data_IF_650597711188
#
_entry.id   IF_650597711188
#
_cell.length_a   1.000
_cell.length_b   1.000
_cell.length_c   1.000
_cell.angle_alpha   90.00
_cell.angle_beta   90.00
_cell.angle_gamma   90.00
#
_symmetry.space_group_name_H-M   'P 1'
#
loop_
_entity.id
_entity.type
_entity.pdbx_description
1 polymer ?
#
# COMPACT_ATOMS: atom_id res chain seq x y z
N UNK A 1 -11.85 -21.71 -3.79
CA UNK A 1 -12.78 -21.84 -2.49
C UNK A 1 -11.18 -21.46 -1.72
N UNK A 2 -11.78 -21.54 -0.10
CA UNK A 2 -10.89 -20.98 0.87
C UNK A 2 -9.58 -22.30 0.40
N UNK A 3 -9.89 -23.27 0.55
CA UNK A 3 -8.55 -24.31 0.75
C UNK A 3 -7.76 -24.11 -0.16
N UNK A 4 -8.53 -23.43 -1.36
CA UNK A 4 -7.21 -23.25 -2.27
C UNK A 4 -6.05 -22.21 -1.91
N UNK A 5 -7.04 -21.02 -1.57
CA UNK A 5 -6.67 -19.93 -0.70
C UNK A 5 -5.44 -20.18 0.21
N UNK A 6 -5.76 -20.82 1.13
CA UNK A 6 -4.89 -21.52 2.13
C UNK A 6 -3.45 -22.38 1.66
N UNK A 7 -3.52 -23.24 0.56
CA UNK A 7 -2.59 -24.01 0.21
C UNK A 7 -1.47 -22.87 -0.65
N UNK A 8 -2.20 -21.29 -1.06
CA UNK A 8 -1.58 -20.87 -2.00
C UNK A 8 -0.73 -20.23 -0.95
N UNK A 9 -1.14 -19.07 -0.14
CA UNK A 9 -1.01 -18.72 1.11
C UNK A 9 0.24 -19.65 1.81
N UNK A 10 0.10 -20.71 2.19
CA UNK A 10 1.18 -21.86 2.77
C UNK A 10 2.52 -22.17 1.71
N UNK A 11 2.46 -22.02 0.21
CA UNK A 11 3.60 -21.67 -0.67
C UNK A 11 4.36 -20.62 -0.37
N UNK A 12 4.01 -19.31 -0.20
CA UNK A 12 4.06 -18.03 -0.17
C UNK A 12 4.82 -18.10 1.82
N UNK A 13 4.07 -18.27 2.47
CA UNK A 13 4.25 -18.35 3.28
C UNK A 13 5.94 -18.92 4.36
N UNK A 14 5.85 -20.20 3.39
CA UNK A 14 6.81 -20.94 3.90
C UNK A 14 8.34 -20.02 3.57
N UNK A 15 8.34 -19.53 2.19
CA UNK A 15 9.14 -19.02 1.76
C UNK A 15 9.56 -17.66 2.47
N UNK A 16 8.75 -16.58 2.92
CA UNK A 16 8.61 -15.35 3.66
C UNK A 16 9.26 -15.30 4.85
N UNK A 17 8.25 -16.44 5.45
CA UNK A 17 8.36 -16.24 7.09
C UNK A 17 8.86 -17.17 7.57
N UNK A 18 8.65 -18.38 7.04
CA UNK A 18 9.51 -20.02 7.46
C UNK A 18 8.58 -21.11 8.18
N UNK A 19 8.66 -22.12 8.66
CA UNK A 19 7.69 -23.26 8.82
C UNK A 19 6.66 -23.17 10.35
N UNK A 20 8.03 -22.31 11.19
CA UNK A 20 6.18 -21.88 11.99
C UNK A 20 5.01 -21.11 11.73
N UNK A 21 5.27 -20.35 10.98
CA UNK A 21 3.97 -19.63 10.21
C UNK A 21 3.07 -20.61 9.31
N UNK A 22 2.00 -20.42 9.67
CA UNK A 22 0.67 -21.04 8.47
C UNK A 22 -0.42 -20.24 8.15
N UNK A 23 -0.84 -20.54 7.53
CA UNK A 23 -2.08 -19.78 7.09
C UNK A 23 -3.72 -19.66 7.96
N UNK A 24 -4.30 -19.43 8.15
CA UNK A 24 -5.56 -18.97 9.07
C UNK A 24 -6.38 -18.78 7.65
N UNK A 25 -7.98 -18.92 8.20
CA UNK A 25 -9.09 -19.10 7.46
C UNK A 25 -9.23 -17.68 6.62
N UNK A 26 -9.23 -17.85 5.23
CA UNK A 26 -8.95 -17.19 4.17
C UNK A 26 -10.26 -16.07 4.40
N UNK A 27 -10.20 -14.56 4.57
CA UNK A 27 -11.54 -13.82 4.02
C UNK A 27 -11.98 -13.75 2.79
N UNK A 28 -12.85 -13.79 2.16
CA UNK A 28 -12.94 -12.99 0.72
C UNK A 28 -13.01 -11.39 0.80
N UNK A 29 -12.76 -10.98 -0.48
CA UNK A 29 -12.80 -9.78 -1.08
C UNK A 29 -13.33 -9.50 -2.41
N UNK A 30 -14.02 -8.43 -2.71
CA UNK A 30 -14.97 -8.13 -4.41
C UNK A 30 -14.17 -7.33 -4.20
N UNK A 31 -14.65 -7.18 -5.82
CA UNK A 31 -14.86 -5.79 -6.50
C UNK A 31 -15.63 -5.01 -5.93
N UNK A 32 -15.32 -3.38 -6.36
CA UNK A 32 -16.58 -2.44 -6.31
C UNK A 32 -17.78 -2.91 -6.49
N UNK A 33 -18.31 -3.54 -7.36
CA UNK A 33 -19.04 -4.02 -8.14
C UNK A 33 -19.95 -5.57 -7.63
N UNK A 34 -18.71 -5.82 -6.53
CA UNK A 34 -19.56 -7.37 -5.91
C UNK A 34 -18.68 -8.26 -6.41
N UNK A 35 -18.30 -8.05 -7.62
CA UNK A 35 -17.36 -9.61 -8.29
C UNK A 35 -16.20 -10.20 -7.21
N UNK A 36 -16.30 -11.89 -7.18
CA UNK A 36 -15.24 -12.14 -6.27
C UNK A 36 -14.16 -11.72 -7.04
N UNK A 37 -13.12 -10.97 -6.41
CA UNK A 37 -11.47 -10.73 -6.85
C UNK A 37 -10.82 -12.07 -6.38
N UNK A 38 -10.83 -12.27 -5.02
CA UNK A 38 -9.91 -12.93 -4.31
C UNK A 38 -10.13 -12.77 -3.08
N UNK A 39 -8.77 -13.76 -2.49
CA UNK A 39 -8.63 -13.71 -0.62
C UNK A 39 -7.44 -12.57 0.24
N UNK A 40 -7.88 -12.41 1.11
CA UNK A 40 -7.21 -11.80 1.92
C UNK A 40 -7.03 -13.18 3.15
N UNK A 41 -5.73 -13.50 3.38
CA UNK A 41 -5.33 -14.82 4.35
C UNK A 41 -4.15 -14.99 5.45
N UNK A 42 -5.01 -14.69 6.37
CA UNK A 42 -4.35 -14.26 7.89
C UNK A 42 -3.33 -15.33 7.94
N UNK A 43 -1.76 -14.70 8.50
CA UNK A 43 -0.87 -15.86 8.99
C UNK A 43 -1.04 -15.52 10.35
N UNK A 44 -0.74 -17.20 11.04
CA UNK A 44 -0.78 -16.97 12.35
C UNK A 44 0.97 -18.09 12.89
N UNK A 45 0.99 -17.53 13.96
CA UNK A 45 2.48 -18.18 14.76
C UNK A 45 2.03 -18.47 16.23
N UNK A 46 1.91 -20.09 16.65
CA UNK A 46 1.85 -20.03 18.06
C UNK A 46 0.24 -19.47 18.07
N UNK A 47 -0.71 -19.74 17.37
CA UNK A 47 -2.08 -19.15 17.46
C UNK A 47 -2.03 -17.81 18.08
N UNK A 48 -1.20 -16.80 17.45
CA UNK A 48 -1.22 -15.16 17.12
C UNK A 48 -1.20 -14.93 15.77
N UNK A 49 -1.87 -14.14 15.38
CA UNK A 49 -2.13 -13.01 14.47
C UNK A 49 -0.91 -12.70 13.97
N UNK A 50 -0.20 -12.52 13.05
CA UNK A 50 1.32 -12.38 12.54
C UNK A 50 1.49 -11.78 11.23
N UNK A 51 0.03 -11.15 10.48
CA UNK A 51 0.31 -10.73 9.33
C UNK A 51 -0.56 -11.05 8.78
N UNK A 52 -0.82 -11.04 7.15
CA UNK A 52 -1.90 -11.34 6.20
C UNK A 52 -1.00 -11.41 4.87
N UNK A 53 -1.47 -12.06 3.88
CA UNK A 53 -1.43 -12.02 2.45
C UNK A 53 -2.71 -12.01 1.67
N UNK A 54 -2.73 -10.97 0.64
CA UNK A 54 -3.15 -10.96 -0.49
C UNK A 54 -2.98 -11.30 -2.13
N UNK A 55 -4.21 -12.44 -1.68
CA UNK A 55 -4.51 -13.39 -3.14
C UNK A 55 -5.46 -12.90 -4.20
N UNK A 56 -5.00 -12.38 -5.37
CA UNK A 56 -5.71 -11.30 -6.09
C UNK A 56 -6.15 -12.51 -7.35
N UNK A 57 -7.25 -13.24 -7.54
CA UNK A 57 -7.84 -14.08 -9.33
C UNK A 57 -6.96 -13.38 -10.08
N UNK A 58 -7.27 -12.09 -10.08
CA UNK A 58 -7.21 -10.88 -11.17
C UNK A 58 -5.91 -10.94 -11.95
N UNK A 59 -5.08 -10.95 -11.02
CA UNK A 59 -3.40 -11.14 -11.39
C UNK A 59 -2.61 -12.45 -10.99
N UNK A 60 -2.34 -12.22 -12.52
CA UNK A 60 -1.58 -13.81 -13.20
C UNK A 60 -0.64 -14.52 -12.24
N UNK A 61 0.08 -13.20 -11.52
CA UNK A 61 0.83 -13.84 -10.52
C UNK A 61 0.10 -14.24 -8.48
N UNK A 62 -1.41 -13.82 -8.88
CA UNK A 62 -2.29 -14.28 -7.83
C UNK A 62 -1.45 -13.24 -6.50
N UNK A 63 -0.31 -13.64 -5.48
CA UNK A 63 0.33 -12.73 -4.44
C UNK A 63 0.68 -11.17 -4.93
N UNK A 64 -0.86 -10.17 -4.71
CA UNK A 64 -0.69 -8.81 -5.01
C UNK A 64 0.37 -8.32 -3.95
N UNK A 65 -0.12 -8.64 -2.82
CA UNK A 65 0.28 -8.00 -1.29
C UNK A 65 0.72 -9.04 -0.11
N UNK A 66 1.61 -8.17 0.32
CA UNK A 66 1.54 -8.81 1.91
C UNK A 66 2.08 -8.16 3.11
N UNK A 67 1.69 -8.09 4.44
CA UNK A 67 2.06 -7.33 5.27
C UNK A 67 2.24 -7.94 6.94
N UNK A 68 3.53 -8.49 7.49
CA UNK A 68 3.73 -9.09 8.43
C UNK A 68 3.87 -8.09 9.50
N UNK A 69 2.91 -8.05 11.18
CA UNK A 69 3.01 -7.78 12.17
C UNK A 69 1.92 -8.27 12.95
N UNK A 70 2.02 -8.28 14.43
CA UNK A 70 1.43 -8.66 15.73
C UNK A 70 0.23 -8.41 15.44
N UNK A 71 -0.88 -9.05 15.77
CA UNK A 71 -2.13 -8.45 15.86
C UNK A 71 -2.80 -7.86 14.37
N UNK A 72 -2.34 -8.24 13.20
CA UNK A 72 -2.48 -8.40 12.54
C UNK A 72 -3.29 -9.36 11.09
N UNK A 73 -4.57 -9.45 10.84
CA UNK A 73 -5.23 -10.31 10.52
C UNK A 73 -5.79 -10.03 8.66
N UNK A 74 -5.87 -8.45 8.24
CA UNK A 74 -6.48 -7.87 7.32
C UNK A 74 -5.96 -6.75 7.04
N UNK A 75 -5.66 -5.86 5.57
CA UNK A 75 -5.93 -4.48 5.66
C UNK A 75 -6.93 -3.82 6.25
N UNK A 76 -7.88 -4.18 7.09
CA UNK A 76 -8.67 -3.49 7.84
C UNK A 76 -8.10 -3.18 9.53
N UNK A 77 -7.27 -3.89 9.63
CA UNK A 77 -6.53 -3.62 10.77
C UNK A 77 -6.00 -2.81 10.81
N UNK A 78 -6.18 -2.11 11.41
CA UNK A 78 -5.40 -0.95 12.41
C UNK A 78 -4.78 -0.89 13.59
N UNK A 79 -4.08 -0.83 13.91
CA UNK A 79 -3.66 -1.02 15.59
C UNK A 79 -4.48 -0.25 16.58
N UNK A 80 -5.92 -0.65 16.56
CA UNK A 80 -7.11 -0.38 17.53
C UNK A 80 -7.77 0.38 17.83
N UNK A 81 -8.24 1.62 16.60
CA UNK A 81 -8.94 3.11 17.01
C UNK A 81 -9.68 3.22 16.09
N UNK A 82 -9.96 2.33 15.01
CA UNK A 82 -10.99 2.78 14.11
C UNK A 82 -12.32 1.20 14.24
N UNK A 83 -13.43 1.86 14.76
CA UNK A 83 -14.48 0.86 14.79
C UNK A 83 -14.74 0.34 13.70
N UNK A 84 -13.85 -0.37 12.46
CA UNK A 84 -14.62 -1.00 11.65
C UNK A 84 -15.55 -2.13 11.68
N UNK A 85 -16.60 -2.08 11.82
CA UNK A 85 -17.60 -3.00 11.75
C UNK A 85 -16.95 -4.32 11.21
N UNK A 86 -16.79 -5.32 11.59
CA UNK A 86 -16.21 -6.47 11.57
C UNK A 86 -17.09 -7.25 10.49
N UNK A 87 -16.08 -7.60 9.27
CA UNK A 87 -16.20 -7.69 8.14
C UNK A 87 -17.23 -9.49 8.19
N UNK A 88 -18.70 -9.80 7.49
CA UNK A 88 -19.53 -10.70 7.39
C UNK A 88 -19.66 -11.11 6.33
N UNK A 89 -20.54 -11.97 6.28
CA UNK A 89 -20.97 -12.30 4.86
C UNK A 89 -21.90 -11.17 4.21
N UNK A 90 -22.95 -10.50 4.73
CA UNK A 90 -23.76 -9.37 4.91
C UNK A 90 -22.47 -8.40 4.79
N UNK A 91 -21.45 -7.98 5.13
CA UNK A 91 -20.64 -7.08 5.69
C UNK A 91 -19.26 -7.32 4.00
N UNK A 92 -19.21 -7.72 3.14
CA UNK A 92 -18.35 -8.34 2.15
C UNK A 92 -17.21 -7.33 2.52
N UNK A 93 -15.75 -7.67 2.76
CA UNK A 93 -14.33 -6.88 2.21
C UNK A 93 -14.55 -6.28 0.60
N UNK A 94 -14.21 -5.06 0.65
CA UNK A 94 -14.35 -4.33 -0.79
C UNK A 94 -12.80 -3.97 -1.09
N UNK A 95 -11.77 -4.45 -2.13
CA UNK A 95 -11.47 -3.50 -2.68
C UNK A 95 -11.36 -2.95 -3.62
N UNK A 96 -10.69 -1.53 -3.54
CA UNK A 96 -11.13 -0.21 -3.86
C UNK A 96 -9.91 -0.29 -4.80
N UNK A 97 -8.72 -0.55 -4.28
CA UNK A 97 -7.17 -0.35 -5.46
C UNK A 97 -6.39 -0.92 -4.10
N UNK A 98 -5.56 -1.37 -4.64
CA UNK A 98 -4.17 -2.21 -3.91
C UNK A 98 -4.23 -1.59 -2.47
N UNK A 99 -3.40 -0.15 -2.11
CA UNK A 99 -3.72 0.29 -1.14
C UNK A 99 -4.60 0.58 -0.40
N UNK A 100 -6.11 0.59 -0.80
CA UNK A 100 -7.11 0.83 -0.05
C UNK A 100 -8.29 -0.29 -0.23
N UNK A 101 -8.31 -0.78 0.80
CA UNK A 101 -9.80 -1.88 1.21
C UNK A 101 -10.97 -1.08 2.04
N UNK A 102 -12.04 -1.46 1.81
CA UNK A 102 -13.59 -1.25 3.07
C UNK A 102 -14.28 -2.33 3.25
N UNK A 103 -15.22 -2.05 4.17
CA UNK A 103 -16.25 -2.70 4.49
C UNK A 103 -17.66 -2.23 3.91
N UNK A 104 -18.31 -2.87 3.34
CA UNK A 104 -19.57 -2.18 2.49
C UNK A 104 -20.94 -2.85 3.94
N UNK A 105 -21.37 -1.48 3.69
CA UNK A 105 -22.43 -1.75 4.81
C UNK A 105 -23.85 -1.61 4.28
N UNK A 106 -24.70 -1.99 5.25
CA UNK A 106 -26.40 -2.88 4.32
C UNK A 106 -26.66 -1.51 3.47
N UNK A 107 -26.33 -0.32 3.73
CA UNK A 107 -26.62 0.49 2.54
C UNK A 107 -26.38 0.87 1.53
N UNK A 108 -25.54 0.00 1.41
CA UNK A 108 -24.49 -0.11 0.07
C UNK A 108 -23.01 1.10 0.32
N UNK A 109 -22.90 1.90 1.26
CA UNK A 109 -22.07 2.73 1.54
C UNK A 109 -20.94 1.91 2.26
N UNK A 110 -19.43 2.05 2.00
CA UNK A 110 -17.70 1.70 1.72
C UNK A 110 -16.92 2.04 3.04
N UNK A 111 -16.66 1.95 3.82
CA UNK A 111 -16.15 2.56 5.06
C UNK A 111 -14.91 2.10 4.55
N UNK A 112 -13.48 2.46 4.30
CA UNK A 112 -12.42 2.05 4.30
C UNK A 112 -11.37 2.68 5.11
N UNK A 113 -10.16 1.25 5.09
CA UNK A 113 -8.57 1.49 5.82
C UNK A 113 -8.31 2.88 5.69
N UNK A 114 -8.46 3.65 5.17
CA UNK A 114 -8.21 5.53 5.11
C UNK A 114 -9.25 6.04 6.05
N UNK A 115 -10.31 5.51 5.99
CA UNK A 115 -11.12 6.53 7.10
C UNK A 115 -12.48 7.14 6.10
N UNK A 116 -11.91 7.15 4.56
CA UNK A 116 -13.19 7.46 4.04
C UNK A 116 -14.49 6.95 3.93
N UNK A 117 -15.66 7.52 4.03
CA UNK A 117 -16.47 6.85 3.39
C UNK A 117 -16.96 6.89 2.00
N UNK A 118 -17.44 6.10 1.44
CA UNK A 118 -17.35 6.00 -0.02
C UNK A 118 -19.13 5.47 -0.19
N UNK A 119 -19.84 6.50 -0.70
CA UNK A 119 -21.37 6.68 -0.96
C UNK A 119 -21.33 5.24 -2.21
N UNK A 120 -22.58 4.48 -1.73
CA UNK A 120 -23.19 3.26 -2.31
C UNK A 120 -23.31 4.29 -4.01
N UNK A 121 -23.62 4.94 -4.37
CA UNK A 121 -23.98 5.91 -5.98
C UNK A 121 -22.70 6.15 -6.57
N UNK A 122 -21.74 5.99 -5.69
CA UNK A 122 -20.27 6.72 -6.77
C UNK A 122 -19.46 5.29 -7.52
N UNK A 123 -20.17 4.49 -7.23
CA UNK A 123 -19.48 3.25 -7.73
C UNK A 123 -19.98 3.07 -8.96
N UNK A 124 -20.64 3.78 -9.68
CA UNK A 124 -21.10 3.59 -11.31
C UNK A 124 -19.87 3.59 -12.58
N UNK A 125 -19.57 2.76 -13.35
CA UNK A 125 -19.05 3.17 -14.08
C UNK A 125 -17.20 2.61 -14.67
N UNK A 126 -16.81 1.85 -13.52
CA UNK A 126 -15.73 1.32 -13.87
C UNK A 126 -15.06 1.12 -15.13
N UNK A 127 -14.52 1.39 -15.71
CA UNK A 127 -13.56 0.35 -17.30
C UNK A 127 -13.78 -0.77 -16.74
N UNK A 128 -13.98 -1.87 -17.07
CA UNK A 128 -13.46 -3.19 -16.96
C UNK A 128 -11.88 -2.74 -17.56
N UNK A 129 -11.19 -3.38 -17.49
CA UNK A 129 -9.86 -3.58 -17.65
C UNK A 129 -9.50 -4.74 -18.16
N UNK A 130 -9.60 -5.00 -19.32
CA UNK A 130 -9.78 -6.19 -20.32
C UNK A 130 -8.65 -6.79 -20.15
N UNK A 131 -7.99 -7.51 -19.44
CA UNK A 131 -6.79 -8.38 -19.41
C UNK A 131 -6.93 -9.77 -19.74
N UNK A 132 -5.84 -10.05 -19.94
CA UNK A 132 -6.06 -11.57 -20.81
C UNK A 132 -5.56 -12.41 -19.31
N UNK A 133 -6.65 -11.90 -18.37
CA UNK A 133 -6.49 -12.59 -16.93
C UNK A 133 -7.70 -13.64 -16.70
N UNK A 134 -6.96 -14.58 -15.90
CA UNK A 134 -8.12 -15.39 -15.34
C UNK A 134 -9.44 -14.65 -14.79
N UNK A 135 -10.35 -14.92 -15.23
CA UNK A 135 -11.26 -14.00 -14.83
C UNK A 135 -12.48 -14.39 -13.30
N UNK A 136 -12.22 -15.69 -12.82
CA UNK A 136 -12.36 -16.30 -11.81
C UNK A 136 -11.63 -16.89 -10.86
N UNK A 137 -11.84 -17.11 -9.84
CA UNK A 137 -11.14 -18.48 -9.10
C UNK A 137 -11.60 -19.70 -9.98
N UNK A 138 -11.78 -20.45 -10.62
CA UNK A 138 -12.02 -21.70 -11.43
C UNK A 138 -10.83 -21.36 -12.37
N UNK A 139 -10.44 -20.40 -12.59
CA UNK A 139 -9.13 -20.52 -13.69
C UNK A 139 -8.14 -20.45 -12.57
N UNK A 140 -8.06 -19.70 -11.56
CA UNK A 140 -6.93 -20.10 -10.24
C UNK A 140 -6.69 -21.62 -9.70
N UNK A 141 -8.00 -22.28 -9.69
CA UNK A 141 -7.73 -23.86 -9.25
C UNK A 141 -6.49 -24.18 -10.36
N UNK A 142 -6.58 -24.36 -11.91
CA UNK A 142 -5.65 -24.88 -12.55
C UNK A 142 -4.02 -24.43 -12.20
N UNK A 143 -4.17 -22.78 -12.36
CA UNK A 143 -2.61 -22.72 -11.48
C UNK A 143 -2.21 -23.42 -9.83
N UNK A 144 -3.14 -23.13 -9.33
CA UNK A 144 -3.15 -24.13 -8.08
C UNK A 144 -2.48 -25.43 -7.86
N UNK A 145 -2.56 -26.11 -9.04
CA UNK A 145 -1.88 -27.27 -9.33
C UNK A 145 -0.59 -27.77 -10.14
N UNK A 146 -0.18 -26.29 -9.94
CA UNK A 146 1.25 -25.85 -11.03
C UNK A 146 1.95 -24.87 -9.92
N UNK A 147 1.12 -24.95 -8.40
CA UNK A 147 1.80 -24.13 -7.84
C UNK A 147 3.16 -24.50 -7.37
N UNK A 148 4.44 -23.69 -6.68
CA UNK A 148 5.81 -24.19 -6.43
C UNK A 148 5.79 -23.55 -5.53
N UNK A 149 6.49 -24.30 -4.42
CA UNK A 149 7.13 -23.09 -3.09
C UNK A 149 8.16 -22.02 -3.54
N UNK A 150 8.18 -20.87 -2.85
CA UNK A 150 8.49 -19.94 -3.05
C UNK A 150 9.67 -19.70 -2.37
N UNK A 151 10.86 -18.92 -2.54
CA UNK A 151 11.56 -18.76 -1.52
C UNK A 151 12.18 -17.12 -1.68
N UNK A 152 12.64 -16.22 -0.89
CA UNK A 152 13.25 -14.61 -0.88
C UNK A 152 14.59 -15.22 -1.37
N UNK A 153 14.98 -14.64 -2.22
CA UNK A 153 15.97 -14.72 -3.24
C UNK A 153 16.70 -13.20 -2.99
N UNK A 154 16.26 -12.43 -2.84
CA UNK A 154 16.69 -10.99 -2.20
C UNK A 154 15.66 -10.51 -1.46
N UNK A 155 16.26 -9.84 -0.42
CA UNK A 155 15.49 -8.87 0.71
C UNK A 155 16.60 -7.65 1.10
N UNK A 156 16.13 -6.52 1.06
CA UNK A 156 17.02 -5.13 1.76
C UNK A 156 16.25 -4.34 1.91
N UNK A 157 16.12 -3.83 2.88
CA UNK A 157 15.57 -2.48 3.90
C UNK A 157 16.58 -1.37 4.17
N UNK A 158 16.07 -0.41 3.97
CA UNK A 158 16.78 0.93 4.25
C UNK A 158 16.45 0.64 5.95
N UNK A 159 18.16 1.13 7.02
CA UNK A 159 18.68 0.87 8.02
C UNK A 159 17.17 1.46 8.75
N UNK A 160 16.36 2.15 9.07
CA UNK A 160 15.88 3.02 9.74
C UNK A 160 14.27 2.75 8.47
N UNK A 161 13.60 2.53 8.81
CA UNK A 161 12.26 3.04 8.55
C UNK A 161 11.17 3.56 9.17
N UNK A 162 10.44 5.05 8.40
CA UNK A 162 9.29 5.62 8.73
C UNK A 162 7.80 5.53 7.94
N UNK A 163 7.16 5.34 8.72
CA UNK A 163 5.81 5.20 8.09
C UNK A 163 4.64 5.87 9.48
N UNK A 164 4.46 7.65 8.91
CA UNK A 164 3.21 8.29 9.81
C UNK A 164 2.47 7.81 9.63
N UNK A 165 1.43 7.59 10.62
CA UNK A 165 0.29 7.41 10.25
C UNK A 165 -0.83 8.60 10.30
N UNK A 166 -1.59 8.51 9.19
CA UNK A 166 -2.19 9.28 8.63
C UNK A 166 -3.61 9.61 9.59
N UNK A 167 -4.18 9.21 10.47
CA UNK A 167 -5.31 9.23 11.49
C UNK A 167 -4.79 9.99 12.70
N UNK A 168 -3.20 10.11 13.22
CA UNK A 168 -2.51 10.64 13.39
C UNK A 168 -2.19 12.34 13.15
N UNK A 169 -1.94 12.14 11.58
CA UNK A 169 -1.25 13.42 10.92
C UNK A 169 -2.51 14.23 10.78
N UNK A 170 -3.73 13.71 10.32
CA UNK A 170 -5.22 14.42 10.64
C UNK A 170 -5.36 14.73 11.93
N UNK A 171 -5.04 13.92 12.91
CA UNK A 171 -5.35 14.49 14.39
C UNK A 171 -4.64 16.07 14.48
N UNK A 172 -3.85 15.95 14.41
CA UNK A 172 -2.73 16.83 14.94
C UNK A 172 -2.49 17.93 13.80
N UNK A 173 -3.28 17.82 12.52
CA UNK A 173 -3.11 19.20 11.59
C UNK A 173 -4.36 19.31 11.23
N UNK A 174 -5.53 18.55 11.03
CA UNK A 174 -6.45 18.89 10.17
C UNK A 174 -6.39 18.94 8.92
N UNK A 175 -5.10 18.45 8.02
CA UNK A 175 -4.93 18.15 6.78
C UNK A 175 -4.29 17.19 6.65
N UNK A 176 -4.75 16.74 5.61
CA UNK A 176 -3.85 15.36 4.95
C UNK A 176 -3.42 15.22 3.21
N UNK A 177 -2.27 14.86 2.84
CA UNK A 177 -1.97 14.95 1.44
C UNK A 177 -0.82 13.51 1.10
N UNK A 178 -1.10 12.23 0.56
CA UNK A 178 -0.14 11.45 0.73
C UNK A 178 1.32 11.79 0.48
N UNK A 179 1.16 12.62 -0.56
CA UNK A 179 2.75 13.42 -1.12
C UNK A 179 3.35 13.91 0.37
N UNK A 180 2.76 15.14 1.01
CA UNK A 180 3.61 15.31 2.13
C UNK A 180 3.83 14.56 3.02
N UNK A 181 2.33 13.55 3.16
CA UNK A 181 2.88 12.16 3.82
C UNK A 181 4.47 11.58 3.83
N UNK A 182 4.36 11.13 2.58
CA UNK A 182 5.67 10.12 2.38
C UNK A 182 6.81 11.03 2.15
N UNK A 183 6.69 12.77 1.71
CA UNK A 183 7.89 13.69 2.32
C UNK A 183 8.35 13.73 3.42
N UNK A 184 7.51 13.86 4.20
CA UNK A 184 7.39 13.92 5.95
C UNK A 184 8.47 12.56 6.59
N UNK A 185 8.64 11.47 5.97
CA UNK A 185 8.33 10.00 6.32
C UNK A 185 10.02 10.18 5.98
N UNK A 186 10.64 10.68 4.91
CA UNK A 186 11.61 11.48 4.27
C UNK A 186 12.58 12.20 4.87
N UNK A 187 11.73 13.25 5.68
CA UNK A 187 12.38 14.46 6.23
C UNK A 187 12.67 13.91 7.47
N UNK A 188 12.04 12.97 8.37
CA UNK A 188 12.50 12.14 9.52
C UNK A 188 13.70 11.12 9.31
N UNK A 189 13.72 10.53 7.94
CA UNK A 189 14.89 9.26 7.69
C UNK A 189 16.10 10.51 7.55
N UNK A 190 16.07 11.52 7.39
CA UNK A 190 16.83 12.37 7.40
C UNK A 190 17.32 13.21 8.40
N UNK A 191 16.85 12.97 9.90
CA UNK A 191 16.56 13.94 10.09
C UNK A 191 16.45 15.24 10.17
N UNK A 192 15.76 15.75 9.74
CA UNK A 192 14.90 16.96 8.97
C UNK A 192 13.62 17.69 9.61
N UNK A 193 12.70 16.79 10.41
CA UNK A 193 11.73 16.97 10.33
C UNK A 193 11.22 15.66 11.36
N UNK A 194 10.57 15.84 12.75
CA UNK A 194 9.69 15.22 13.53
C UNK A 194 8.41 15.76 13.66
N UNK A 195 7.62 14.98 12.80
CA UNK A 195 5.51 15.80 13.18
C UNK A 195 5.23 15.40 14.79
N UNK A 196 6.17 14.31 15.44
CA UNK A 196 5.49 13.95 16.78
C UNK A 196 5.82 15.41 17.43
N UNK A 197 7.16 16.14 17.14
CA UNK A 197 7.70 16.75 17.96
C UNK A 197 7.12 18.36 17.49
N UNK A 198 7.04 18.58 16.46
CA UNK A 198 6.36 19.43 15.85
C UNK A 198 5.02 19.25 14.37
N UNK A 199 4.19 19.54 14.52
CA UNK A 199 3.72 19.09 13.68
C UNK A 199 2.94 20.11 12.82
N UNK A 200 3.61 20.98 12.73
CA UNK A 200 3.77 22.78 11.77
C UNK A 200 4.51 22.36 10.56
N UNK A 201 5.28 21.33 10.77
CA UNK A 201 6.53 21.19 9.71
C UNK A 201 5.76 19.80 8.71
N UNK A 202 4.42 19.21 8.79
CA UNK A 202 3.66 18.89 7.58
C UNK A 202 3.22 20.30 6.76
N UNK A 203 2.44 21.08 7.54
CA UNK A 203 2.13 21.86 6.75
C UNK A 203 3.58 23.13 6.11
N UNK A 204 4.46 23.03 6.53
CA UNK A 204 5.47 23.85 5.58
C UNK A 204 5.74 22.67 4.59
N UNK A 205 5.90 21.61 4.62
CA UNK A 205 6.05 20.74 3.57
C UNK A 205 5.17 21.06 2.65
N UNK A 206 4.03 20.92 3.45
CA UNK A 206 2.53 21.13 2.61
C UNK A 206 2.40 22.69 1.36
N UNK A 207 2.77 23.41 2.09
CA UNK A 207 3.12 25.09 1.33
C UNK A 207 4.68 24.96 -0.05
N UNK A 208 5.42 24.31 0.98
CA UNK A 208 6.71 24.74 -0.09
C UNK A 208 6.28 23.38 -1.37
N UNK A 209 5.64 22.52 -1.14
CA UNK A 209 5.58 21.67 -2.54
C UNK A 209 4.11 22.12 -3.82
N UNK A 210 3.32 23.10 -2.87
CA UNK A 210 2.59 23.64 -3.59
C UNK A 210 1.42 22.71 -3.33
N UNK A 211 1.25 21.99 -2.35
CA UNK A 211 -0.20 21.15 -2.09
C UNK A 211 -1.27 22.21 -1.66
N UNK A 212 -2.22 21.61 -2.53
CA UNK A 212 -3.50 22.39 -2.41
C UNK A 212 -4.80 21.52 -2.15
N UNK A 213 -5.74 22.28 -1.04
CA UNK A 213 -7.20 21.38 -0.97
C UNK A 213 -7.72 21.20 -2.55
N UNK A 214 -8.49 20.13 -2.45
CA UNK A 214 -9.01 19.17 -3.26
C UNK A 214 -10.51 20.05 -3.18
N UNK A 215 -11.05 19.93 -4.38
CA UNK A 215 -11.85 20.32 -4.19
C UNK A 215 -13.04 19.45 -3.36
N UNK A 216 -14.35 20.44 -2.85
CA UNK A 216 -15.37 19.75 -2.53
C UNK A 216 -15.99 18.25 -2.84
N UNK A 217 -15.70 18.13 -3.57
CA UNK A 217 -16.28 16.92 -4.04
C UNK A 217 -15.59 15.76 -3.98
N UNK A 218 -14.12 16.32 -3.55
CA UNK A 218 -13.01 15.11 -3.54
C UNK A 218 -12.88 15.11 -1.56
N UNK A 219 -13.82 15.97 -0.73
CA UNK A 219 -13.11 15.82 0.25
C UNK A 219 -14.36 14.66 1.17
N UNK A 220 -13.50 13.99 1.11
CA UNK A 220 -14.12 12.89 1.39
C UNK A 220 -13.84 12.22 2.92
N UNK A 221 -13.32 12.85 4.03
CA UNK A 221 -13.01 13.21 5.29
C UNK A 221 -13.24 13.64 5.66
N UNK A 222 -14.65 13.67 6.71
CA UNK A 222 -14.87 14.93 7.80
C UNK A 222 -13.93 15.41 8.36
N UNK A 223 -14.13 16.92 8.50
CA UNK A 223 -12.99 17.80 9.27
C UNK A 223 -12.03 17.77 8.92
N UNK A 224 -11.87 17.51 7.81
CA UNK A 224 -10.19 17.43 7.16
C UNK A 224 -10.07 17.94 5.82
N UNK A 225 -8.88 18.17 5.53
CA UNK A 225 -8.58 18.90 4.43
C UNK A 225 -7.44 17.88 3.52
N UNK A 226 -8.27 17.60 2.74
CA UNK A 226 -7.57 16.50 1.39
C UNK A 226 -7.05 17.91 0.41
N UNK A 227 -5.76 17.35 0.42
CA UNK A 227 -4.81 17.62 -0.66
C UNK A 227 -4.03 17.15 -1.52
N UNK A 228 -4.32 18.05 -2.84
CA UNK A 228 -3.20 16.67 -3.73
C UNK A 228 -1.99 18.11 -4.30
N UNK A 229 -1.06 17.36 -4.90
CA UNK A 229 0.61 18.02 -4.33
C UNK A 229 1.07 17.58 -6.01
N UNK A 230 1.20 18.98 -6.81
CA UNK A 230 1.47 18.77 -8.11
C UNK A 230 2.69 18.04 -8.78
N UNK A 231 3.13 17.16 -8.94
CA UNK A 231 4.58 16.28 -9.63
C UNK A 231 5.24 17.12 -10.46
N UNK A 232 5.12 18.09 -10.86
CA UNK A 232 6.31 19.22 -11.36
C UNK A 232 6.81 19.96 -10.34
N UNK A 233 6.04 20.17 -9.56
CA UNK A 233 6.99 20.93 -8.54
C UNK A 233 7.26 20.66 -6.96
N UNK A 234 7.10 18.96 -6.75
CA UNK A 234 6.38 18.69 -5.80
C UNK A 234 8.04 18.16 -5.01
N UNK A 235 9.23 18.02 -5.90
CA UNK A 235 10.56 17.70 -5.65
C UNK A 235 11.43 19.05 -5.68
N UNK A 236 11.29 20.30 -5.90
CA UNK A 236 11.77 21.48 -5.73
C UNK A 236 11.22 21.97 -4.89
N UNK A 237 10.16 22.23 -4.67
CA UNK A 237 9.41 22.51 -3.55
C UNK A 237 10.02 21.88 -1.82
N UNK A 238 10.19 20.57 -2.20
CA UNK A 238 10.65 19.76 -1.14
C UNK A 238 12.64 20.07 -0.91
N UNK A 239 12.92 20.05 -1.97
CA UNK A 239 14.31 20.39 -1.80
C UNK A 239 14.40 22.06 -0.97
N UNK A 240 13.84 23.10 -1.30
CA UNK A 240 13.60 24.30 -0.56
C UNK A 240 13.32 24.39 0.65
N UNK A 241 12.04 23.14 1.31
CA UNK A 241 12.01 22.88 2.08
C UNK A 241 13.28 22.33 3.08
N UNK A 242 14.05 21.72 2.62
CA UNK A 242 15.11 21.06 2.95
C UNK A 242 16.41 21.67 3.50
N UNK A 243 16.28 22.91 2.35
CA UNK A 243 17.30 23.78 2.46
C UNK A 243 16.72 25.18 3.61
N UNK A 244 15.09 25.59 3.56
CA UNK A 244 15.02 26.05 5.05
C UNK A 244 15.10 25.57 6.10
N UNK A 245 15.44 24.63 6.67
CA UNK A 245 15.62 23.38 7.83
C UNK A 245 17.54 23.38 7.77
N UNK A 246 18.01 24.31 6.29
CA UNK A 246 19.88 23.59 6.83
C UNK A 246 20.37 22.72 6.44
N UNK A 247 19.28 21.83 5.44
CA UNK A 247 19.69 20.59 4.58
C UNK A 247 20.17 20.57 3.83
N UNK A 248 21.21 19.90 2.77
CA UNK A 248 21.67 19.83 1.34
C UNK A 248 20.88 18.81 1.05
N UNK A 249 19.85 18.01 1.05
CA UNK A 249 19.41 17.07 0.51
C UNK A 249 18.52 17.65 -0.42
N UNK A 250 19.01 17.34 -1.69
CA UNK A 250 18.02 17.83 -2.70
C UNK A 250 17.41 16.11 -3.64
N UNK A 251 16.31 16.66 -3.75
CA UNK A 251 14.95 15.77 -3.86
C UNK A 251 14.63 15.82 -6.04
N UNK A 252 14.58 14.43 -6.61
CA UNK A 252 14.47 14.82 -8.00
C UNK A 252 13.70 13.82 -8.68
N UNK A 253 12.76 14.76 -9.05
CA UNK A 253 11.66 13.69 -9.81
C UNK A 253 12.39 12.78 -11.21
N UNK A 254 11.75 11.73 -11.11
CA UNK A 254 12.12 10.69 -11.92
C UNK A 254 10.91 10.05 -12.92
N UNK A 255 10.71 9.83 -13.91
CA UNK A 255 9.52 9.29 -14.58
C UNK A 255 9.36 7.54 -14.74
N UNK A 256 8.82 6.96 -14.44
CA UNK A 256 8.50 5.85 -14.31
C UNK A 256 10.15 5.14 -13.96
N UNK A 257 9.46 4.92 -12.89
CA UNK A 257 11.02 4.40 -12.31
C UNK A 257 11.09 3.10 -12.51
N UNK A 258 12.36 2.48 -13.07
CA UNK A 258 12.15 1.09 -13.15
C UNK A 258 12.40 0.47 -11.59
N UNK A 259 12.27 -0.62 -11.39
CA UNK A 259 12.22 -1.48 -10.42
C UNK A 259 13.64 -1.85 -9.94
N UNK A 260 15.17 -1.84 -10.52
CA UNK A 260 16.34 -1.87 -10.72
C UNK A 260 16.59 -0.59 -10.10
N UNK A 261 16.43 0.70 -10.40
CA UNK A 261 16.78 1.67 -9.81
C UNK A 261 16.06 1.80 -8.40
N UNK A 262 14.85 1.47 -8.03
CA UNK A 262 14.39 1.76 -6.63
C UNK A 262 15.10 0.71 -5.68
N UNK A 263 15.50 0.21 -6.33
CA UNK A 263 16.63 -1.30 -5.53
C UNK A 263 17.79 -0.94 -5.21
N UNK A 264 18.22 0.10 -6.16
CA UNK A 264 19.65 0.61 -6.41
C UNK A 264 19.21 1.95 -4.85
N UNK A 265 18.56 2.59 -4.73
CA UNK A 265 18.69 3.53 -4.17
C UNK A 265 18.56 2.61 -2.58
N UNK A 266 17.43 1.81 -2.36
CA UNK A 266 17.30 1.28 -1.06
C UNK A 266 18.46 0.41 -1.08
N UNK A 267 19.34 -0.01 -1.81
CA UNK A 267 20.88 -1.05 -1.83
C UNK A 267 21.86 0.42 -1.13
N UNK A 268 21.60 2.06 -1.67
CA UNK A 268 22.50 2.60 -1.00
C UNK A 268 21.94 2.99 -0.02
N UNK A 269 21.10 2.63 0.86
CA UNK A 269 20.47 3.02 2.21
C UNK A 269 19.78 4.81 2.06
N UNK A 270 18.80 4.68 1.03
CA UNK A 270 17.72 5.82 0.49
C UNK A 270 16.59 5.60 -0.09
N UNK A 271 15.22 6.01 0.77
CA UNK A 271 14.43 5.62 0.31
C UNK A 271 13.46 6.42 -1.17
N UNK A 272 12.83 5.50 -1.14
CA UNK A 272 12.29 6.67 -2.91
C UNK A 272 10.83 7.02 -2.27
N UNK A 273 10.46 8.50 -2.99
CA UNK A 273 9.02 8.58 -3.19
C UNK A 273 8.19 8.41 -4.16
N UNK A 274 7.60 7.27 -4.31
CA UNK A 274 6.96 6.80 -5.63
C UNK A 274 5.34 7.16 -5.81
N UNK A 275 5.26 7.23 -6.83
CA UNK A 275 4.02 8.20 -7.71
C UNK A 275 3.27 6.85 -8.18
N UNK A 276 1.84 6.55 -7.35
CA UNK A 276 1.13 5.59 -8.41
C UNK A 276 0.02 6.34 -9.43
N UNK A 277 -0.20 6.32 -10.61
CA UNK A 277 -1.38 6.49 -10.83
C UNK A 277 -2.55 5.48 -10.92
N UNK A 278 -3.46 5.12 -10.49
CA UNK A 278 -4.41 4.04 -10.37
C UNK A 278 -5.57 3.78 -11.53
N UNK A 279 -5.66 2.72 -11.95
CA UNK A 279 -6.95 2.72 -12.70
C UNK A 279 -8.56 3.60 -13.17
N UNK A 280 -8.33 3.79 -11.35
CA UNK A 280 -9.62 4.98 -11.90
C UNK A 280 -9.27 6.23 -11.69
N UNK A 281 -8.76 6.74 -12.34
CA UNK A 281 -7.95 8.03 -12.30
C UNK A 281 -7.40 8.85 -10.92
N UNK A 282 -7.41 8.25 -10.15
CA UNK A 282 -6.84 8.79 -9.01
C UNK A 282 -5.08 8.67 -8.86
N UNK A 283 -5.02 9.58 -7.96
CA UNK A 283 -3.47 8.99 -8.02
C UNK A 283 -3.52 8.88 -6.02
N UNK A 284 -1.80 8.22 -6.09
CA UNK A 284 -1.17 8.09 -4.58
C UNK A 284 -0.13 7.90 -4.19
N UNK A 285 0.36 8.27 -3.15
CA UNK A 285 1.80 8.68 -3.22
C UNK A 285 2.28 8.12 -1.98
N UNK A 286 3.84 7.19 -1.84
CA UNK A 286 3.87 6.81 -0.76
C UNK A 286 5.75 6.34 -0.77
N UNK A 287 6.41 6.21 0.58
CA UNK A 287 7.72 5.91 0.44
C UNK A 287 8.07 4.32 0.91
N UNK A 288 9.01 4.19 -0.74
CA UNK A 288 9.67 2.93 -0.76
C UNK A 288 10.52 3.19 -0.19
N UNK A 289 10.70 1.69 1.00
CA UNK A 289 12.10 1.71 1.67
C UNK A 289 12.62 0.72 1.99
N UNK A 290 11.61 -0.45 1.32
CA UNK A 290 12.42 -1.98 1.26
C UNK A 290 12.21 -2.42 -0.17
N UNK A 291 12.33 -3.70 -0.32
CA UNK A 291 11.94 -4.51 -1.68
C UNK A 291 11.96 -6.15 -1.24
N UNK A 292 11.44 -6.89 -1.61
CA UNK A 292 11.55 -8.58 -1.47
C UNK A 292 11.46 -8.86 -3.35
N UNK A 293 12.87 -9.60 -3.58
CA UNK A 293 12.25 -10.77 -4.69
C UNK A 293 12.26 -12.11 -4.45
N UNK A 294 10.93 -12.51 -4.77
CA UNK A 294 10.34 -14.07 -4.27
C UNK A 294 11.02 -14.83 -5.66
N UNK A 295 11.45 -16.05 -5.37
CA UNK A 295 11.82 -16.74 -6.43
C UNK A 295 11.27 -18.36 -6.43
N UNK A 296 10.04 -18.83 -7.62
CA UNK A 296 9.80 -20.07 -7.25
C UNK A 296 10.75 -20.80 -7.64
N UNK A 297 10.82 -22.16 -6.96
CA UNK A 297 11.53 -23.15 -6.43
C UNK A 297 12.05 -24.12 -7.61
N UNK A 298 10.77 -24.42 -8.01
CA UNK A 298 10.76 -25.54 -9.59
C UNK A 298 11.36 -24.15 -11.18
N UNK A 299 10.45 -23.39 -11.34
CA UNK A 299 10.57 -22.39 -12.68
C UNK A 299 11.65 -21.12 -12.68
N UNK A 300 12.53 -21.49 -11.24
CA UNK A 300 13.21 -19.97 -11.19
C UNK A 300 12.48 -18.80 -11.56
N UNK A 301 11.21 -19.06 -11.73
CA UNK A 301 10.73 -17.32 -11.86
C UNK A 301 10.70 -16.59 -10.82
N UNK A 302 10.24 -15.52 -11.09
CA UNK A 302 10.65 -14.38 -9.96
C UNK A 302 9.26 -13.17 -9.98
N UNK A 303 9.69 -13.09 -8.72
CA UNK A 303 8.32 -11.89 -8.51
C UNK A 303 8.84 -10.39 -7.70
N UNK A 304 8.72 -9.64 -7.96
CA UNK A 304 9.41 -8.35 -7.67
C UNK A 304 8.42 -7.60 -6.27
N UNK A 305 8.54 -7.40 -5.28
CA UNK A 305 7.86 -6.99 -3.92
C UNK A 305 8.51 -5.01 -3.62
N UNK A 306 7.62 -4.23 -3.89
CA UNK A 306 8.16 -3.21 -3.21
C UNK A 306 7.53 -2.74 -1.84
N UNK A 307 8.27 -2.93 -0.22
CA UNK A 307 8.37 -2.61 1.09
C UNK A 307 7.98 -0.93 0.87
N UNK A 308 6.64 -0.34 1.18
CA UNK A 308 5.92 0.96 1.42
C UNK A 308 5.74 1.36 2.66
N UNK A 309 5.96 2.34 2.88
CA UNK A 309 5.22 2.98 4.22
C UNK A 309 4.18 3.88 3.49
N UNK A 310 2.77 3.33 3.35
CA UNK A 310 1.63 3.56 2.97
C UNK A 310 0.84 4.58 3.35
N UNK A 311 1.15 5.21 4.99
CA UNK A 311 0.85 6.45 5.79
C UNK A 311 -0.25 5.85 6.75
N UNK A 312 -0.59 4.13 6.32
CA UNK A 312 -2.04 4.33 7.32
C UNK A 312 -1.54 2.95 8.27
N UNK A 313 0.01 2.86 8.78
CA UNK A 313 0.29 2.05 9.40
C UNK A 313 1.48 1.73 9.84
N UNK A 314 2.24 1.30 11.32
CA UNK A 314 3.38 1.76 11.74
C UNK A 314 4.40 0.68 11.49
N UNK A 315 4.11 -0.58 9.97
CA UNK A 315 4.66 -1.43 9.36
C UNK A 315 4.70 -1.19 8.26
N UNK A 316 5.92 -1.73 7.30
CA UNK A 316 6.05 -1.52 5.67
C UNK A 316 4.67 -2.66 5.15
N UNK A 317 4.00 -2.27 4.15
CA UNK A 317 3.07 -2.96 3.73
C UNK A 317 4.05 -3.28 2.29
N UNK A 318 4.24 -4.54 1.84
CA UNK A 318 4.64 -5.14 0.71
C UNK A 318 3.36 -5.49 -0.90
N UNK A 319 4.27 -4.89 -1.89
CA UNK A 319 3.07 -4.66 -2.99
C UNK A 319 3.82 -5.53 -3.67
N UNK A 320 3.12 -5.88 -5.24
CA UNK A 320 3.99 -6.63 -6.34
C UNK A 320 4.15 -4.89 -6.98
N UNK A 321 5.34 -5.49 -7.18
CA UNK A 321 5.49 -3.93 -8.16
C UNK A 321 4.93 -3.76 -9.72
N UNK A 322 4.72 -4.60 -10.20
CA UNK A 322 3.78 -4.72 -11.31
C UNK A 322 2.28 -5.21 -10.99
N UNK A 323 1.56 -4.37 -10.94
CA UNK A 323 0.60 -4.93 -10.63
C UNK A 323 -0.65 -4.08 -12.37
N UNK A 324 -2.04 -4.93 -12.45
CA UNK A 324 -2.64 -3.98 -13.40
C UNK A 324 -3.24 -2.58 -12.63
N UNK A 325 -3.39 -2.56 -11.61
CA UNK A 325 -4.37 -1.63 -10.45
C UNK A 325 -3.97 -0.52 -10.74
N UNK A 326 -2.24 0.03 -10.84
CA UNK A 326 -1.69 0.97 -10.95
C UNK A 326 -0.52 0.93 -12.07
N UNK A 327 -0.06 1.94 -12.11
CA UNK A 327 1.44 2.56 -12.51
C UNK A 327 2.26 3.44 -11.95
N UNK A 328 3.44 3.21 -11.46
CA UNK A 328 4.48 4.11 -11.10
C UNK A 328 5.04 4.91 -12.51
N UNK A 329 4.17 6.21 -12.12
CA UNK A 329 4.17 7.02 -13.34
C UNK A 329 5.42 7.94 -13.09
N UNK A 330 5.64 8.34 -12.15
CA UNK A 330 7.11 9.15 -11.28
C UNK A 330 7.51 8.66 -9.85
N UNK A 331 8.83 8.78 -9.79
CA UNK A 331 9.31 8.51 -8.74
C UNK A 331 10.14 9.71 -8.34
N UNK A 332 10.52 9.91 -6.60
CA UNK A 332 11.41 11.15 -6.54
C UNK A 332 12.77 10.25 -5.80
N UNK A 333 13.83 10.74 -5.82
CA UNK A 333 14.96 9.65 -5.58
C UNK A 333 15.62 11.47 -4.54
N UNK A 334 16.41 10.78 -3.74
CA UNK A 334 16.93 11.91 -2.76
C UNK A 334 18.92 11.73 -2.99
N UNK A 335 19.68 12.80 -2.56
CA UNK A 335 20.95 13.00 -2.69
C UNK A 335 21.26 13.67 -1.61
N UNK A 336 22.63 13.72 -1.11
CA UNK A 336 22.76 14.70 -0.01
C UNK A 336 24.43 15.28 -0.87
#
# INVERSE_FOLDING_TARGET
>A
TSEIAQELADKYIKGLLGYSYTPSDPIPFVDVDGSPLGYIVPVVTSNRAAGYLVLDASDDEILTGYRFGDGLVSPMDRGGDLGVESYSFNNPVVMINPFEFGVQSLDGSITTNCGRTIPAVSIEGRPVVLSNKPSSWNDVVIYATQMQDYTVSGFRSISQFMSYDESEIKRLTAHYACMVTAFSNVAELYGIANLYSDPSQYMQIWNYTNTHALSDEEQTVPGVVLGGTPISTCATGFTNYCASRGSTLIARTVSSPAIASIQNEINSNRPNVLHASLYNGSAHSVTAEAYATLTGKKTGETRQMIGIADGWNSSLSFLKYDQSYYAWTYGTTFSK
#
